data_IF_313887520721
#
_entry.id   IF_313887520721
#
_cell.length_a   1.000
_cell.length_b   1.000
_cell.length_c   1.000
_cell.angle_alpha   90.00
_cell.angle_beta   90.00
_cell.angle_gamma   90.00
#
_symmetry.space_group_name_H-M   'P 1'
#
loop_
_entity.id
_entity.type
_entity.pdbx_description
1 polymer ?
#
# COMPACT_ATOMS: atom_id res chain seq x y z
N UNK A 1 49.59 17.09 -28.32
CA UNK A 1 48.83 17.21 -29.09
C UNK A 1 48.26 16.48 -29.50
N UNK A 2 47.29 16.37 -30.18
CA UNK A 2 45.65 15.86 -30.54
C UNK A 2 45.60 14.22 -30.56
N UNK A 3 44.91 13.32 -30.14
CA UNK A 3 43.92 12.23 -30.30
C UNK A 3 43.56 12.44 -32.19
N UNK A 4 43.21 11.27 -32.82
CA UNK A 4 41.71 10.03 -32.52
C UNK A 4 42.20 8.89 -33.39
N UNK A 5 41.57 7.99 -32.25
CA UNK A 5 41.54 6.57 -33.03
C UNK A 5 40.26 6.35 -32.96
N UNK A 6 39.51 5.57 -35.10
CA UNK A 6 38.71 6.05 -35.41
C UNK A 6 37.95 4.50 -35.25
N UNK A 7 36.99 5.01 -35.06
CA UNK A 7 35.91 3.84 -35.00
C UNK A 7 35.77 2.81 -35.34
N UNK A 8 34.92 2.13 -33.90
CA UNK A 8 34.19 0.69 -33.88
C UNK A 8 32.74 0.87 -33.51
N UNK A 9 32.18 0.20 -34.85
CA UNK A 9 31.16 0.33 -34.67
C UNK A 9 30.17 -0.88 -34.39
N UNK A 10 30.16 -0.30 -32.66
CA UNK A 10 29.05 -1.35 -32.48
C UNK A 10 27.60 -1.20 -32.04
N UNK A 11 27.34 -1.82 -32.77
CA UNK A 11 25.89 -2.14 -33.30
C UNK A 11 25.43 -2.64 -31.73
N UNK A 12 24.56 -1.75 -30.83
CA UNK A 12 23.97 -2.09 -29.76
C UNK A 12 22.45 -2.93 -30.31
N UNK A 13 22.33 -4.02 -29.65
CA UNK A 13 20.75 -4.66 -30.32
C UNK A 13 19.92 -3.62 -29.40
N UNK A 14 19.19 -2.91 -29.75
CA UNK A 14 17.90 -2.76 -29.09
C UNK A 14 16.92 -3.37 -28.19
N UNK A 15 17.57 -4.02 -27.14
CA UNK A 15 16.76 -5.01 -26.24
C UNK A 15 15.76 -4.02 -26.07
N UNK A 16 14.57 -4.12 -26.26
CA UNK A 16 13.23 -3.74 -25.75
C UNK A 16 12.92 -4.59 -24.65
N UNK A 17 13.07 -4.01 -23.64
CA UNK A 17 12.49 -4.92 -21.91
C UNK A 17 10.98 -4.99 -22.31
N UNK A 18 10.67 -6.14 -21.73
CA UNK A 18 9.13 -6.18 -21.61
C UNK A 18 8.35 -5.20 -20.80
N UNK A 19 8.14 -4.40 -21.42
CA UNK A 19 7.17 -3.11 -21.24
C UNK A 19 5.78 -4.11 -20.69
N UNK A 20 6.14 -3.90 -19.06
CA UNK A 20 4.89 -4.53 -18.04
C UNK A 20 3.81 -4.12 -18.74
N UNK A 21 2.75 -4.84 -19.05
CA UNK A 21 0.92 -4.00 -19.24
C UNK A 21 0.86 -4.29 -17.45
N UNK A 22 0.76 -2.41 -17.11
CA UNK A 22 -0.25 -2.41 -15.94
C UNK A 22 -1.48 -2.78 -16.49
N UNK A 23 -1.94 -3.60 -15.48
CA UNK A 23 -3.01 -4.33 -15.36
C UNK A 23 -3.71 -3.66 -14.11
N UNK A 24 -4.01 -2.33 -14.13
CA UNK A 24 -5.16 -1.41 -13.60
C UNK A 24 -6.53 -2.85 -13.45
N UNK A 25 -6.21 -3.80 -12.38
CA UNK A 25 -7.45 -3.86 -12.31
C UNK A 25 -8.56 -3.19 -11.79
N UNK A 26 -9.46 -3.05 -12.32
CA UNK A 26 -10.38 -1.10 -12.56
C UNK A 26 -11.15 -2.48 -11.62
N UNK A 27 -11.45 -1.50 -10.21
CA UNK A 27 -12.92 -1.72 -9.46
C UNK A 27 -13.60 -2.68 -9.32
N UNK A 28 -12.84 -3.86 -8.14
CA UNK A 28 -14.59 -4.50 -7.47
C UNK A 28 -15.17 -3.68 -6.73
N UNK A 29 -16.65 -3.51 -7.66
CA UNK A 29 -17.64 -2.88 -6.91
C UNK A 29 -17.88 -2.91 -5.74
N UNK A 30 -18.24 -1.85 -4.86
CA UNK A 30 -18.63 -2.03 -3.48
C UNK A 30 -20.21 -2.80 -3.14
N UNK A 31 -19.94 -3.82 -2.87
CA UNK A 31 -20.92 -4.73 -2.41
C UNK A 31 -20.28 -4.09 -1.22
N UNK A 32 -21.00 -3.21 -0.81
CA UNK A 32 -21.32 -2.53 0.66
C UNK A 32 -21.90 -3.48 1.39
N UNK A 33 -21.59 -5.00 1.94
CA UNK A 33 -22.27 -5.87 2.65
C UNK A 33 -22.14 -5.40 3.88
N UNK A 34 -23.56 -4.93 4.70
CA UNK A 34 -23.51 -4.99 6.42
C UNK A 34 -22.13 -5.81 6.95
N UNK A 35 -22.23 -6.47 6.66
CA UNK A 35 -20.97 -7.44 7.68
C UNK A 35 -19.27 -7.16 7.23
N UNK A 36 -19.32 -6.46 6.42
CA UNK A 36 -17.77 -5.76 6.01
C UNK A 36 -17.81 -4.20 7.00
N UNK A 37 -19.32 -3.46 7.46
CA UNK A 37 -19.19 -2.68 8.32
C UNK A 37 -18.78 -3.00 10.04
N UNK A 38 -19.41 -4.33 10.30
CA UNK A 38 -19.42 -4.71 11.25
C UNK A 38 -17.75 -5.48 11.40
N UNK A 39 -17.57 -5.87 10.32
CA UNK A 39 -16.14 -6.01 10.86
C UNK A 39 -14.99 -5.37 10.77
N UNK A 40 -15.00 -4.05 9.99
CA UNK A 40 -14.25 -2.98 10.35
C UNK A 40 -14.37 -2.49 11.66
N UNK A 41 -15.45 -2.43 12.47
CA UNK A 41 -15.84 -2.46 14.03
C UNK A 41 -15.45 -2.97 14.97
N UNK A 42 -15.45 -4.71 14.14
CA UNK A 42 -14.72 -5.40 15.22
C UNK A 42 -13.45 -5.33 15.50
N UNK A 43 -12.69 -5.36 13.96
CA UNK A 43 -11.23 -5.23 13.98
C UNK A 43 -10.67 -3.70 14.78
N UNK A 44 -11.42 -2.75 14.61
CA UNK A 44 -11.26 -1.40 15.19
C UNK A 44 -10.73 -1.84 16.76
N UNK A 45 -11.78 -2.25 17.40
CA UNK A 45 -12.16 -2.86 19.06
C UNK A 45 -10.83 -3.91 19.43
N UNK A 46 -10.51 -4.65 18.21
CA UNK A 46 -8.86 -5.04 18.83
C UNK A 46 -8.13 -4.83 18.67
N UNK A 47 -7.51 -3.81 17.47
CA UNK A 47 -6.66 -2.92 17.54
C UNK A 47 -6.90 -1.75 18.82
N UNK A 48 -7.61 -1.56 18.98
CA UNK A 48 -7.92 -0.61 20.50
C UNK A 48 -7.31 -1.39 22.08
N UNK A 49 -7.80 -2.75 21.40
CA UNK A 49 -7.20 -4.34 23.02
C UNK A 49 -5.60 -4.17 22.50
N UNK A 50 -5.20 -3.92 21.69
CA UNK A 50 -3.82 -4.18 21.12
C UNK A 50 -2.93 -3.17 21.58
N UNK A 51 -3.28 -2.35 21.07
CA UNK A 51 -2.76 -0.44 22.15
C UNK A 51 -2.92 -0.60 23.53
N UNK A 52 -3.21 -1.05 24.22
CA UNK A 52 -3.47 -0.94 25.60
C UNK A 52 -2.72 -1.93 26.04
N UNK A 53 -1.79 -3.41 25.73
CA UNK A 53 -1.27 -4.01 26.25
C UNK A 53 0.10 -3.77 25.86
N UNK A 54 0.19 -2.54 24.31
CA UNK A 54 1.55 -2.29 24.40
C UNK A 54 2.38 -1.00 25.02
N UNK A 55 3.01 -1.50 25.36
CA UNK A 55 4.10 -0.58 25.78
C UNK A 55 4.69 0.68 25.13
N UNK A 56 4.41 1.91 25.07
CA UNK A 56 4.86 2.84 24.41
C UNK A 56 6.07 3.00 24.10
N UNK A 57 6.85 2.13 24.98
CA UNK A 57 8.39 2.75 25.14
C UNK A 57 9.31 1.61 24.05
N UNK A 58 8.22 0.39 23.67
CA UNK A 58 8.99 -0.60 23.07
C UNK A 58 8.39 -0.87 22.12
N UNK A 59 7.14 -0.25 21.84
CA UNK A 59 6.09 -0.59 20.78
C UNK A 59 6.12 0.33 19.75
N UNK A 60 6.38 1.72 19.78
CA UNK A 60 6.07 2.60 19.27
C UNK A 60 5.73 2.93 17.89
N UNK A 61 6.69 2.47 16.87
CA UNK A 61 6.12 1.98 15.71
C UNK A 61 4.88 0.91 15.37
N UNK A 62 4.85 0.02 16.37
CA UNK A 62 3.68 -0.33 16.05
C UNK A 62 2.55 0.05 16.36
N UNK A 63 2.63 0.81 17.65
CA UNK A 63 1.56 1.81 17.63
C UNK A 63 0.99 2.43 16.81
N UNK A 64 1.89 3.76 15.87
CA UNK A 64 2.09 4.31 15.11
C UNK A 64 1.00 3.51 13.98
N UNK A 65 1.69 2.30 13.36
CA UNK A 65 0.77 1.58 12.57
C UNK A 65 -0.60 0.91 12.78
N UNK A 66 -0.70 0.38 14.17
CA UNK A 66 -2.37 0.32 14.61
C UNK A 66 -3.02 1.55 14.73
N UNK A 67 -2.57 2.64 15.20
CA UNK A 67 -3.24 3.99 14.82
C UNK A 67 -3.70 4.44 13.22
N UNK A 68 -2.87 4.20 12.58
CA UNK A 68 -2.90 4.12 11.02
C UNK A 68 -4.00 3.00 10.25
N UNK A 69 -4.34 2.00 10.61
CA UNK A 69 -5.23 1.09 10.85
C UNK A 69 -6.12 1.58 11.26
N UNK A 70 -6.24 1.71 12.34
CA UNK A 70 -7.72 2.65 12.74
C UNK A 70 -8.36 3.36 12.33
N UNK A 71 -7.50 4.60 12.05
CA UNK A 71 -7.78 5.43 11.21
C UNK A 71 -8.32 5.44 9.80
N UNK A 72 -7.57 4.46 8.73
CA UNK A 72 -8.32 3.89 7.22
C UNK A 72 -9.58 3.28 8.05
N UNK A 73 -9.80 2.24 8.70
CA UNK A 73 -10.58 1.53 8.96
C UNK A 73 -12.08 2.65 8.90
N UNK A 74 -12.01 3.29 10.16
CA UNK A 74 -12.72 4.48 10.62
C UNK A 74 -13.17 5.18 9.09
N UNK A 75 -12.51 5.72 8.66
CA UNK A 75 -12.63 6.63 6.96
C UNK A 75 -13.02 5.40 6.31
N UNK A 76 -13.14 4.02 6.05
CA UNK A 76 -13.98 3.18 5.20
C UNK A 76 -15.28 3.32 5.53
N UNK A 77 -16.02 3.05 7.43
CA UNK A 77 -17.14 2.79 7.76
C UNK A 77 -17.87 4.29 7.40
N UNK A 78 -16.88 5.19 7.79
CA UNK A 78 -17.64 6.79 7.06
C UNK A 78 -18.27 6.86 5.88
N UNK A 79 -17.65 6.24 5.08
CA UNK A 79 -18.04 5.84 3.34
C UNK A 79 -19.26 4.92 3.49
N UNK A 80 -19.63 3.72 4.62
CA UNK A 80 -21.14 3.56 4.29
C UNK A 80 -22.40 4.92 4.93
N UNK A 81 -21.78 5.13 5.45
CA UNK A 81 -22.46 6.19 5.93
C UNK A 81 -22.97 7.45 5.61
N UNK A 82 -22.32 7.94 3.91
CA UNK A 82 -22.40 9.11 3.47
C UNK A 82 -23.00 8.19 1.64
#
# INVERSE_FOLDING_TARGET
MRYTARTLKTALPLYRGPVSPKQKSRKSLSDHNPDEKEFYARRITELEQELQELNILDHSLRIIEICNQIRKLRSEISRFEN
#
